data_IF_039602560219
#
_entry.id   IF_039602560219
#
_cell.length_a   1.000
_cell.length_b   1.000
_cell.length_c   1.000
_cell.angle_alpha   90.00
_cell.angle_beta   90.00
_cell.angle_gamma   90.00
#
_symmetry.space_group_name_H-M   'P 1'
#
loop_
_entity.id
_entity.type
_entity.pdbx_description
1 polymer ?
#
# COMPACT_ATOMS: atom_id res chain seq x y z
N UNK A 1 -22.61 51.96 47.16
CA UNK A 1 -23.58 52.24 45.86
C UNK A 1 -23.54 51.05 45.02
N UNK A 2 -23.90 50.36 44.45
CA UNK A 2 -23.53 49.07 43.38
C UNK A 2 -24.47 49.62 42.02
N UNK A 3 -23.18 49.63 41.06
CA UNK A 3 -24.03 50.07 39.91
C UNK A 3 -23.23 48.86 38.83
N UNK A 4 -24.43 47.92 38.67
CA UNK A 4 -24.34 46.64 37.82
C UNK A 4 -24.72 47.36 36.41
N UNK A 5 -23.64 47.39 35.48
CA UNK A 5 -23.34 47.74 34.25
C UNK A 5 -23.73 45.97 33.59
N UNK A 6 -24.75 45.81 33.52
CA UNK A 6 -25.21 44.62 32.17
C UNK A 6 -24.74 44.84 30.53
N UNK A 7 -23.50 44.65 30.34
CA UNK A 7 -23.40 44.63 28.89
C UNK A 7 -23.61 43.55 28.22
N UNK A 8 -24.82 43.16 27.41
CA UNK A 8 -25.05 42.28 26.56
C UNK A 8 -24.24 41.50 25.53
N UNK A 9 -24.22 40.12 25.27
CA UNK A 9 -23.19 40.00 24.08
C UNK A 9 -23.46 40.22 22.56
N UNK A 10 -22.69 41.14 22.12
CA UNK A 10 -22.46 41.41 20.89
C UNK A 10 -21.48 40.17 20.04
N UNK A 11 -22.73 39.14 19.65
CA UNK A 11 -22.43 38.68 18.76
C UNK A 11 -22.36 39.24 17.76
N UNK A 12 -20.47 38.55 16.54
CA UNK A 12 -20.52 38.94 15.45
C UNK A 12 -19.21 39.30 15.18
N UNK A 13 -18.33 38.70 16.25
CA UNK A 13 -16.55 38.80 15.65
C UNK A 13 -15.78 37.73 16.72
N UNK A 14 -16.16 36.51 16.16
CA UNK A 14 -15.26 35.44 16.59
C UNK A 14 -14.75 34.51 15.68
N UNK A 15 -14.95 34.34 14.04
CA UNK A 15 -14.64 33.50 12.98
C UNK A 15 -13.69 34.03 12.48
N UNK A 16 -12.46 35.02 12.76
CA UNK A 16 -11.30 35.11 11.98
C UNK A 16 -10.23 35.11 12.97
N UNK A 17 -10.05 35.01 14.24
CA UNK A 17 -9.11 35.22 15.12
C UNK A 17 -8.79 33.55 15.32
N UNK A 18 -9.84 33.11 15.30
CA UNK A 18 -8.63 31.91 15.45
C UNK A 18 -8.63 30.80 14.30
N UNK A 19 -7.60 31.66 13.35
CA UNK A 19 -6.69 31.17 12.28
C UNK A 19 -5.26 31.29 12.08
N UNK A 20 -4.45 31.44 13.48
CA UNK A 20 -3.35 31.45 13.77
C UNK A 20 -1.95 30.28 14.78
N UNK A 21 -3.04 29.62 15.55
CA UNK A 21 -2.98 28.83 16.36
C UNK A 21 -2.62 27.27 15.84
N UNK A 22 -1.23 27.10 15.40
CA UNK A 22 -0.85 25.57 15.12
C UNK A 22 -1.97 24.87 13.84
N UNK A 23 -2.20 24.83 12.69
CA UNK A 23 -2.76 24.22 11.63
C UNK A 23 -1.79 22.97 11.98
N UNK A 24 -2.06 21.62 12.55
CA UNK A 24 -1.16 20.36 12.23
C UNK A 24 -2.29 20.07 11.42
N UNK A 25 -1.52 18.98 10.44
CA UNK A 25 -2.15 18.02 9.43
C UNK A 25 -2.80 17.37 9.83
N UNK A 26 -3.71 16.59 11.14
CA UNK A 26 -4.23 15.83 11.96
C UNK A 26 -5.33 16.58 12.10
N UNK A 27 -5.51 18.12 12.22
CA UNK A 27 -6.56 19.13 12.41
C UNK A 27 -7.10 19.65 11.00
N UNK A 28 -6.30 19.62 9.86
CA UNK A 28 -6.92 19.58 8.77
C UNK A 28 -7.32 18.89 8.23
N UNK A 29 -7.01 17.43 8.02
CA UNK A 29 -7.89 16.20 8.06
C UNK A 29 -8.97 16.01 8.68
N UNK A 30 -8.91 16.30 10.07
CA UNK A 30 -10.43 15.69 10.62
C UNK A 30 -10.87 17.44 10.75
N UNK A 31 -10.71 18.36 10.41
CA UNK A 31 -11.83 19.10 10.21
C UNK A 31 -12.90 18.83 8.62
N UNK A 32 -12.03 18.59 7.55
CA UNK A 32 -11.93 18.20 6.45
C UNK A 32 -13.12 17.41 6.14
N UNK A 33 -12.58 16.46 7.11
CA UNK A 33 -13.51 14.91 7.06
C UNK A 33 -14.47 14.85 7.76
N UNK A 34 -15.28 16.04 8.43
CA UNK A 34 -16.34 16.57 9.52
C UNK A 34 -17.18 17.10 8.60
N UNK A 35 -16.62 18.21 7.64
CA UNK A 35 -17.57 18.81 6.49
C UNK A 35 -18.22 17.95 5.84
N UNK A 36 -17.04 17.19 5.05
CA UNK A 36 -18.12 16.38 3.94
C UNK A 36 -18.91 15.17 4.86
N UNK A 37 -19.13 15.16 5.74
CA UNK A 37 -20.10 13.67 6.74
C UNK A 37 -21.23 14.72 6.87
N UNK A 38 -21.45 16.53 6.74
CA UNK A 38 -22.32 16.90 7.07
C UNK A 38 -23.25 16.83 5.58
N UNK A 39 -22.29 16.79 4.21
CA UNK A 39 -23.29 17.32 3.20
C UNK A 39 -23.86 15.31 2.79
N UNK A 40 -23.55 14.28 3.91
CA UNK A 40 -24.23 13.13 3.38
C UNK A 40 -25.62 12.67 3.95
N UNK A 41 -25.94 13.95 4.91
CA UNK A 41 -27.70 13.37 5.37
C UNK A 41 -28.72 14.38 4.31
N UNK A 42 -28.37 15.16 3.82
CA UNK A 42 -29.13 16.15 3.30
C UNK A 42 -29.56 15.54 1.35
N UNK A 43 -29.12 14.30 1.55
CA UNK A 43 -28.88 13.15 0.08
C UNK A 43 -30.37 12.28 0.38
N UNK A 44 -30.55 11.99 1.81
CA UNK A 44 -31.40 10.51 2.19
C UNK A 44 -32.55 11.11 1.94
N UNK A 45 -33.30 11.79 2.15
CA UNK A 45 -34.79 12.62 1.55
C UNK A 45 -35.11 12.57 0.26
N UNK A 46 -35.03 12.01 -0.60
CA UNK A 46 -35.34 12.04 -2.08
C UNK A 46 -34.01 10.93 -2.94
N UNK A 47 -34.62 10.04 -3.19
CA UNK A 47 -34.01 8.76 -3.93
C UNK A 47 -34.62 7.11 -3.87
N UNK A 48 -35.70 6.97 -4.60
CA UNK A 48 -36.42 6.12 -4.71
C UNK A 48 -35.70 4.98 -5.57
N UNK A 49 -34.80 4.42 -5.33
CA UNK A 49 -33.91 3.30 -6.12
C UNK A 49 -33.91 1.85 -5.66
N UNK A 50 -34.86 1.19 -6.21
CA UNK A 50 -34.81 -0.55 -5.73
C UNK A 50 -33.74 -0.99 -5.67
N UNK A 51 -33.07 -1.61 -4.87
CA UNK A 51 -32.11 -2.69 -4.80
C UNK A 51 -32.25 -4.17 -5.88
N UNK A 52 -32.29 -4.22 -6.90
CA UNK A 52 -32.58 -5.34 -7.66
C UNK A 52 -30.98 -6.13 -6.57
N UNK A 53 -31.81 -7.03 -6.29
CA UNK A 53 -31.14 -8.11 -5.59
C UNK A 53 -29.32 -9.29 -6.76
N UNK A 54 -29.25 -9.72 -5.95
CA UNK A 54 -27.75 -10.44 -6.35
C UNK A 54 -28.12 -11.45 -7.40
N UNK A 55 -28.33 -11.83 -8.98
CA UNK A 55 -28.57 -13.20 -9.58
C UNK A 55 -26.56 -13.77 -9.19
N UNK A 56 -26.56 -15.08 -8.10
CA UNK A 56 -25.38 -16.04 -8.02
C UNK A 56 -25.96 -16.95 -10.00
N UNK A 57 -24.55 -16.24 -10.55
CA UNK A 57 -24.12 -16.70 -11.26
C UNK A 57 -22.83 -17.84 -11.30
N UNK A 58 -22.65 -19.10 -10.86
CA UNK A 58 -21.28 -19.54 -11.00
C UNK A 58 -20.98 -19.62 -12.28
N UNK A 59 -20.11 -19.66 -12.55
CA UNK A 59 -19.93 -20.14 -14.23
C UNK A 59 -18.19 -20.00 -13.93
N UNK A 60 -17.31 -20.86 -14.53
CA UNK A 60 -15.91 -20.92 -14.54
C UNK A 60 -15.58 -19.97 -15.34
N UNK A 61 -15.44 -18.31 -15.01
CA UNK A 61 -15.06 -17.30 -16.51
C UNK A 61 -13.43 -17.79 -16.03
N UNK A 62 -12.46 -18.72 -16.88
CA UNK A 62 -11.37 -18.58 -17.52
C UNK A 62 -11.01 -17.32 -18.07
N UNK A 63 -11.69 -16.24 -17.48
CA UNK A 63 -11.25 -14.74 -17.97
C UNK A 63 -9.43 -14.36 -18.57
N UNK A 64 -9.65 -14.12 -20.15
CA UNK A 64 -8.37 -14.17 -20.99
C UNK A 64 -7.84 -12.82 -20.22
N UNK A 65 -7.98 -12.01 -19.06
CA UNK A 65 -6.97 -10.95 -19.15
C UNK A 65 -7.10 -10.82 -17.50
N UNK A 66 -6.32 -12.35 -17.00
CA UNK A 66 -5.68 -12.26 -15.69
C UNK A 66 -4.33 -11.44 -15.93
N UNK A 67 -4.42 -10.52 -15.08
CA UNK A 67 -2.96 -10.00 -14.90
C UNK A 67 -1.97 -10.51 -13.95
N UNK A 68 -1.14 -11.82 -14.60
CA UNK A 68 -0.72 -12.68 -14.12
C UNK A 68 0.64 -13.01 -14.53
N UNK A 69 1.73 -14.26 -14.09
CA UNK A 69 3.05 -14.33 -14.63
C UNK A 69 2.46 -15.35 -15.93
N UNK A 70 3.36 -15.47 -17.14
CA UNK A 70 3.32 -16.22 -17.88
C UNK A 70 3.65 -17.62 -17.86
N UNK A 71 2.82 -19.12 -18.21
CA UNK A 71 2.46 -19.94 -17.24
C UNK A 71 3.68 -21.01 -18.35
N UNK A 72 4.60 -20.49 -19.21
CA UNK A 72 5.68 -20.72 -20.30
C UNK A 72 6.17 -20.72 -19.53
N UNK A 73 7.58 -21.85 -19.50
CA UNK A 73 8.57 -21.69 -18.84
C UNK A 73 9.23 -20.82 -19.99
N UNK A 74 10.22 -19.82 -19.71
CA UNK A 74 11.14 -19.05 -20.77
C UNK A 74 12.59 -20.08 -20.53
N UNK A 75 13.31 -19.78 -22.05
CA UNK A 75 14.24 -20.16 -22.18
C UNK A 75 15.56 -19.93 -21.34
N UNK A 76 16.40 -20.69 -21.51
CA UNK A 76 17.70 -20.77 -20.07
C UNK A 76 18.35 -19.87 -20.86
N UNK A 77 18.97 -18.95 -20.11
CA UNK A 77 19.77 -17.43 -20.32
C UNK A 77 21.03 -18.65 -20.68
N UNK A 78 21.96 -17.80 -21.45
CA UNK A 78 23.14 -18.67 -22.04
C UNK A 78 24.69 -18.19 -20.82
N UNK A 79 24.44 -17.25 -20.14
CA UNK A 79 25.48 -17.18 -18.90
C UNK A 79 24.45 -16.92 -17.62
N UNK A 80 25.34 -16.84 -16.93
CA UNK A 80 24.95 -16.87 -15.89
C UNK A 80 25.94 -15.64 -14.85
N UNK A 81 24.97 -14.72 -14.12
CA UNK A 81 25.48 -13.90 -13.22
C UNK A 81 25.23 -13.94 -11.80
N UNK A 82 26.00 -13.93 -10.87
CA UNK A 82 26.23 -13.77 -9.86
C UNK A 82 26.46 -12.87 -8.62
N UNK A 83 25.54 -12.99 -7.46
CA UNK A 83 26.14 -11.75 -6.41
C UNK A 83 27.72 -11.35 -6.45
N UNK A 84 28.20 -9.99 -6.36
CA UNK A 84 29.95 -9.43 -6.05
C UNK A 84 30.06 -10.47 -4.42
N UNK A 85 29.61 -11.01 -3.96
CA UNK A 85 29.68 -10.86 -2.25
C UNK A 85 30.00 -12.92 -2.65
N UNK A 86 29.71 -13.39 -3.36
CA UNK A 86 30.04 -14.75 -3.95
C UNK A 86 30.95 -15.27 -4.94
N UNK A 87 31.16 -14.24 -5.83
CA UNK A 87 32.32 -13.87 -6.89
C UNK A 87 33.56 -14.07 -5.84
N UNK A 88 33.51 -13.40 -4.77
CA UNK A 88 34.79 -13.21 -3.91
C UNK A 88 35.03 -14.39 -3.45
N UNK A 89 33.44 -14.88 -3.17
CA UNK A 89 34.24 -16.49 -2.68
C UNK A 89 34.49 -17.72 -3.13
N UNK A 90 33.84 -17.80 -4.52
CA UNK A 90 34.36 -18.28 -6.01
C UNK A 90 35.53 -18.02 -6.25
N UNK A 91 36.27 -16.77 -6.12
CA UNK A 91 37.85 -16.60 -6.10
C UNK A 91 38.65 -17.10 -5.45
N UNK A 92 38.22 -17.02 -4.24
CA UNK A 92 38.79 -18.04 -2.94
C UNK A 92 38.86 -18.86 -2.81
N UNK A 93 38.30 -20.01 -3.73
CA UNK A 93 37.90 -21.30 -4.03
C UNK A 93 37.10 -22.00 -2.95
N UNK A 94 36.40 -21.22 -1.90
CA UNK A 94 35.41 -21.49 -1.02
C UNK A 94 33.73 -22.17 -1.46
N UNK A 95 33.64 -21.67 -2.47
CA UNK A 95 32.56 -21.83 -3.50
C UNK A 95 32.85 -22.38 -5.11
N UNK A 96 31.73 -23.56 -5.31
CA UNK A 96 32.31 -24.21 -6.38
C UNK A 96 31.12 -22.99 -7.43
N UNK A 97 31.76 -22.80 -8.63
CA UNK A 97 31.54 -21.54 -9.75
C UNK A 97 29.90 -22.28 -9.77
N UNK A 98 29.51 -20.79 -10.43
CA UNK A 98 27.33 -20.63 -10.74
C UNK A 98 27.24 -21.44 -11.31
N UNK A 99 27.54 -22.43 -12.64
CA UNK A 99 27.46 -23.53 -13.27
C UNK A 99 27.56 -24.74 -13.01
N UNK A 100 28.10 -24.96 -11.87
CA UNK A 100 28.07 -26.40 -11.27
C UNK A 100 26.84 -26.15 -10.39
N UNK A 101 26.74 -25.05 -9.37
CA UNK A 101 25.56 -24.84 -8.54
C UNK A 101 24.35 -24.82 -9.11
N UNK A 102 23.87 -24.26 -10.24
CA UNK A 102 22.88 -24.58 -11.27
C UNK A 102 22.01 -26.05 -11.81
N UNK A 103 21.02 -26.09 -12.06
CA UNK A 103 20.74 -27.58 -12.39
C UNK A 103 20.75 -27.16 -13.97
N UNK A 104 20.67 -28.46 -14.85
CA UNK A 104 20.82 -27.90 -16.59
C UNK A 104 19.87 -27.19 -16.72
N UNK A 105 18.82 -27.44 -16.67
CA UNK A 105 17.40 -26.46 -16.44
C UNK A 105 16.93 -25.71 -15.13
N UNK A 106 17.26 -24.44 -15.59
CA UNK A 106 17.09 -23.53 -14.57
C UNK A 106 15.76 -22.98 -14.53
N UNK A 107 15.01 -22.50 -13.51
CA UNK A 107 13.53 -21.99 -13.26
C UNK A 107 14.40 -19.90 -13.42
N UNK A 108 13.84 -19.57 -14.57
CA UNK A 108 13.56 -18.26 -15.45
C UNK A 108 12.34 -17.93 -14.95
N UNK A 109 12.32 -16.87 -14.00
CA UNK A 109 11.05 -15.94 -13.95
C UNK A 109 10.00 -15.13 -14.48
N UNK A 110 9.04 -16.09 -14.93
CA UNK A 110 8.35 -15.26 -15.94
C UNK A 110 7.18 -14.28 -15.96
N UNK A 111 8.13 -13.17 -15.02
CA UNK A 111 6.94 -11.75 -14.75
C UNK A 111 7.29 -10.97 -15.80
N UNK A 112 6.39 -10.40 -16.66
CA UNK A 112 6.58 -9.70 -17.73
C UNK A 112 6.45 -7.90 -16.95
N UNK A 113 5.95 -7.50 -15.52
CA UNK A 113 6.10 -6.88 -14.72
C UNK A 113 7.17 -6.65 -14.12
N UNK A 114 8.38 -7.45 -14.14
CA UNK A 114 9.84 -7.20 -13.33
C UNK A 114 10.49 -7.03 -14.20
N UNK A 115 11.18 -5.72 -13.92
CA UNK A 115 12.67 -5.52 -14.26
C UNK A 115 13.68 -6.14 -13.99
N UNK A 116 14.93 -6.26 -14.57
CA UNK A 116 15.97 -6.88 -14.03
C UNK A 116 16.71 -5.70 -12.99
N UNK A 117 16.91 -6.42 -11.37
CA UNK A 117 17.35 -5.87 -10.49
C UNK A 117 18.89 -6.17 -10.65
N UNK A 118 19.35 -5.46 -9.46
CA UNK A 118 20.25 -5.24 -8.78
C UNK A 118 21.48 -5.97 -7.66
N UNK A 119 22.23 -6.71 -7.74
CA UNK A 119 22.25 -7.64 -6.34
C UNK A 119 23.21 -6.51 -5.30
N UNK A 120 22.00 -6.73 -4.33
CA UNK A 120 23.15 -6.32 -3.00
C UNK A 120 21.52 -5.59 -2.12
N UNK A 121 22.22 -4.64 -1.02
CA UNK A 121 20.91 -4.60 -0.34
C UNK A 121 21.02 -5.44 0.56
N UNK A 122 20.02 -4.34 2.04
CA UNK A 122 19.62 -5.32 3.21
C UNK A 122 18.11 -4.97 3.54
N UNK A 123 17.55 -6.27 3.32
CA UNK A 123 15.95 -6.37 3.36
C UNK A 123 15.90 -6.17 4.69
N UNK A 124 15.69 -5.10 5.69
CA UNK A 124 14.93 -4.55 6.89
C UNK A 124 13.84 -4.87 6.76
N UNK A 125 13.48 -6.10 7.85
CA UNK A 125 12.07 -6.53 8.02
C UNK A 125 11.81 -6.32 9.56
N UNK A 126 10.54 -6.02 9.73
CA UNK A 126 9.88 -5.98 11.14
C UNK A 126 8.96 -7.30 11.43
N UNK A 127 10.02 -8.64 12.01
CA UNK A 127 8.86 -9.71 11.91
C UNK A 127 8.28 -9.81 13.41
N UNK A 128 6.95 -9.44 13.65
CA UNK A 128 6.25 -9.91 14.94
C UNK A 128 6.81 -10.64 15.95
N UNK A 129 7.43 -10.92 17.27
CA UNK A 129 7.57 -11.85 17.86
C UNK A 129 6.14 -12.73 18.16
N UNK A 130 6.09 -13.81 17.46
CA UNK A 130 5.48 -14.81 17.53
C UNK A 130 5.70 -15.57 19.29
N UNK A 131 4.98 -14.71 20.36
CA UNK A 131 4.73 -15.13 21.43
C UNK A 131 4.01 -16.18 21.79
N UNK A 132 4.23 -17.68 21.66
CA UNK A 132 4.10 -18.66 21.94
C UNK A 132 3.05 -18.74 23.50
N UNK A 133 1.99 -18.51 23.87
CA UNK A 133 2.07 -19.07 25.23
C UNK A 133 1.90 -20.57 25.30
N UNK A 134 3.07 -20.68 26.63
CA UNK A 134 3.42 -22.15 27.25
C UNK A 134 2.25 -22.53 28.02
#
# INVERSE_FOLDING_TARGET
MVIRMVRRPATHDSAVESQREGLTRRALLHRSGVAAAVFSVGACSSGSGEPEGPKKGTTPSGSPNRKGSDRKPLAPPASFKEAPVLAAQVRQGTLPPVEKRLPESPYVVPHNRLEPGNYGGTLRMMLPALTTPR
#
